data_IF_136331572827
#
_entry.id   IF_136331572827
#
_cell.length_a   1.000
_cell.length_b   1.000
_cell.length_c   1.000
_cell.angle_alpha   90.00
_cell.angle_beta   90.00
_cell.angle_gamma   90.00
#
_symmetry.space_group_name_H-M   'P 1'
#
loop_
_entity.id
_entity.type
_entity.pdbx_description
1 polymer ?
#
# COMPACT_ATOMS: atom_id res chain seq x y z
N UNK A 1 46.81 -2.44 18.99
CA UNK A 1 46.18 -2.68 19.80
C UNK A 1 45.19 -0.90 19.95
N UNK A 2 44.43 -0.83 18.85
CA UNK A 2 44.20 0.67 19.49
C UNK A 2 42.77 0.70 18.67
N UNK A 3 41.78 1.23 19.93
CA UNK A 3 40.62 0.79 20.30
C UNK A 3 40.48 2.62 20.09
N UNK A 4 40.10 3.96 20.04
CA UNK A 4 40.37 4.92 20.35
C UNK A 4 38.89 5.01 21.19
N UNK A 5 39.06 6.50 21.74
CA UNK A 5 38.42 6.05 23.08
C UNK A 5 36.69 6.41 22.37
N UNK A 6 36.71 7.08 20.89
CA UNK A 6 35.39 7.49 20.41
C UNK A 6 34.74 6.13 20.09
N UNK A 7 35.15 5.40 20.06
CA UNK A 7 34.74 3.61 20.00
C UNK A 7 34.37 2.45 20.97
N UNK A 8 35.14 3.18 22.03
CA UNK A 8 34.07 2.38 23.58
C UNK A 8 32.79 3.31 23.91
N UNK A 9 32.55 4.45 23.19
CA UNK A 9 31.28 5.22 23.28
C UNK A 9 30.07 4.41 22.55
N UNK A 10 30.50 4.36 21.46
CA UNK A 10 29.18 3.67 20.55
C UNK A 10 29.15 2.42 21.03
N UNK A 11 30.08 1.49 21.41
CA UNK A 11 30.00 0.22 21.93
C UNK A 11 29.07 -0.12 23.31
N UNK A 12 28.55 1.13 24.15
CA UNK A 12 28.04 1.40 25.63
C UNK A 12 26.92 1.68 25.03
N UNK A 13 26.99 2.91 24.15
CA UNK A 13 25.06 2.96 23.72
C UNK A 13 24.51 2.38 22.75
N UNK A 14 25.36 1.18 21.86
CA UNK A 14 24.61 0.24 21.41
C UNK A 14 24.12 -0.59 22.01
N UNK A 15 24.97 -1.16 23.47
CA UNK A 15 24.68 -2.47 23.99
C UNK A 15 22.84 -1.77 25.33
N UNK A 16 23.20 -0.16 25.60
CA UNK A 16 21.96 0.17 26.35
C UNK A 16 20.51 0.46 25.51
N UNK A 17 20.59 0.71 24.24
CA UNK A 17 19.70 0.94 23.11
C UNK A 17 19.37 -0.65 22.47
N UNK A 18 20.56 -1.74 22.86
CA UNK A 18 20.10 -2.79 22.33
C UNK A 18 20.12 -3.19 20.77
N UNK A 19 21.04 -2.53 20.02
CA UNK A 19 21.22 -1.86 18.46
C UNK A 19 22.69 -2.41 17.88
N UNK A 20 22.64 -2.09 16.79
CA UNK A 20 23.93 -2.29 16.47
C UNK A 20 25.26 -1.36 16.22
N UNK A 21 26.35 -1.17 16.74
CA UNK A 21 27.42 -0.60 16.60
C UNK A 21 27.26 0.06 15.46
N UNK A 22 27.43 -0.39 14.34
CA UNK A 22 27.13 -0.07 12.92
C UNK A 22 25.68 1.33 12.79
N UNK A 23 24.88 0.48 13.09
CA UNK A 23 23.39 1.09 13.30
C UNK A 23 23.61 2.73 13.89
N UNK A 24 24.45 2.58 15.37
CA UNK A 24 24.66 3.90 16.16
C UNK A 24 25.26 5.02 15.59
N UNK A 25 26.49 4.28 14.98
CA UNK A 25 27.43 5.21 14.14
C UNK A 25 26.83 5.99 13.08
N UNK A 26 26.07 5.10 11.83
CA UNK A 26 25.17 5.48 10.79
C UNK A 26 24.43 6.42 11.59
N UNK A 27 23.74 6.73 12.40
CA UNK A 27 22.77 7.31 13.33
C UNK A 27 23.69 8.88 13.42
N UNK A 28 24.65 8.66 14.42
CA UNK A 28 25.79 9.86 14.76
C UNK A 28 26.45 10.39 13.85
N UNK A 29 26.79 9.71 12.89
CA UNK A 29 27.57 10.55 11.41
C UNK A 29 26.76 11.40 10.82
N UNK A 30 25.41 11.25 10.57
CA UNK A 30 24.06 11.69 9.45
C UNK A 30 23.67 12.98 10.53
N UNK A 31 23.65 12.42 11.78
CA UNK A 31 22.99 13.65 12.79
C UNK A 31 21.31 14.04 12.21
N UNK A 32 21.48 15.41 12.28
CA UNK A 32 20.06 15.48 12.01
C UNK A 32 19.55 15.32 10.55
N UNK A 33 20.51 14.92 9.91
CA UNK A 33 20.28 14.50 8.19
C UNK A 33 19.88 12.56 7.79
N UNK A 34 19.99 12.54 9.52
CA UNK A 34 19.19 10.79 9.63
C UNK A 34 17.53 11.01 8.49
N UNK A 35 16.96 10.55 7.99
CA UNK A 35 16.19 10.40 7.33
C UNK A 35 15.68 8.57 7.24
N UNK A 36 14.39 8.51 7.58
CA UNK A 36 14.07 6.93 7.52
C UNK A 36 13.59 7.14 6.59
N UNK A 37 14.42 6.50 4.89
CA UNK A 37 14.03 6.33 3.63
C UNK A 37 12.79 5.42 4.01
N UNK A 38 11.61 5.30 3.12
CA UNK A 38 10.69 4.04 2.68
C UNK A 38 11.05 3.21 1.43
N UNK A 39 11.29 1.82 1.98
CA UNK A 39 11.62 0.94 0.97
C UNK A 39 11.16 1.32 0.13
N UNK A 40 11.04 1.16 -1.18
CA UNK A 40 11.04 1.68 -2.65
C UNK A 40 9.98 0.45 -3.26
N UNK A 41 9.86 -0.66 -2.51
CA UNK A 41 8.75 -1.92 -2.40
C UNK A 41 8.75 -2.25 -3.49
N UNK A 42 8.54 -3.80 -4.07
CA UNK A 42 8.59 -4.17 -5.21
C UNK A 42 7.97 -3.87 -6.06
N UNK A 43 8.23 -3.58 -7.38
CA UNK A 43 7.29 -3.32 -8.76
C UNK A 43 6.31 -3.99 -8.63
N UNK A 44 5.72 -3.20 -9.51
CA UNK A 44 3.67 -3.40 -9.51
C UNK A 44 3.96 -4.77 -10.93
N UNK A 45 3.37 -5.56 -10.59
CA UNK A 45 2.65 -6.65 -11.69
C UNK A 45 2.08 -5.40 -12.93
N UNK A 46 1.32 -4.65 -12.97
CA UNK A 46 0.56 -3.75 -13.78
C UNK A 46 1.42 -3.05 -14.31
N UNK A 47 1.14 -2.50 -15.46
CA UNK A 47 1.97 -1.60 -15.93
C UNK A 47 0.91 -0.12 -16.19
N UNK A 48 1.49 1.08 -15.97
CA UNK A 48 0.44 2.39 -16.36
C UNK A 48 -0.52 2.02 -17.14
N UNK A 49 -0.34 1.49 -18.65
CA UNK A 49 -1.64 1.64 -19.51
C UNK A 49 -2.50 0.35 -19.02
N UNK A 50 -2.22 -0.76 -17.82
CA UNK A 50 -2.75 -1.88 -17.71
C UNK A 50 -3.55 -0.52 -16.47
N UNK A 51 -3.01 -0.37 -15.95
CA UNK A 51 -3.97 0.25 -14.70
C UNK A 51 -4.89 1.84 -15.32
N UNK A 52 -4.29 2.06 -16.71
CA UNK A 52 -5.19 3.06 -17.23
C UNK A 52 -7.02 2.60 -17.92
N UNK A 53 -6.17 0.95 -18.46
CA UNK A 53 -7.42 0.24 -19.24
C UNK A 53 -8.68 0.08 -18.13
N UNK A 54 -7.93 -0.98 -16.71
CA UNK A 54 -8.52 -0.70 -15.88
C UNK A 54 -9.48 -0.23 -15.20
N UNK A 55 -9.09 1.03 -14.98
CA UNK A 55 -10.10 2.41 -15.01
C UNK A 55 -10.86 2.60 -15.61
N UNK A 56 -10.77 2.33 -17.38
CA UNK A 56 -11.20 3.08 -17.99
C UNK A 56 -12.97 1.55 -18.46
N UNK A 57 -12.40 0.33 -17.96
CA UNK A 57 -12.91 -0.38 -17.89
C UNK A 57 -14.20 -0.67 -16.91
N UNK A 58 -13.27 -0.10 -16.17
CA UNK A 58 -14.34 -0.39 -14.75
C UNK A 58 -15.50 0.99 -14.54
N UNK A 59 -15.22 2.26 -15.10
CA UNK A 59 -15.49 3.12 -15.41
C UNK A 59 -16.99 3.58 -16.27
N UNK A 60 -16.39 3.00 -17.34
CA UNK A 60 -17.38 2.77 -18.32
C UNK A 60 -18.76 1.86 -18.73
N UNK A 61 -18.52 0.98 -17.74
CA UNK A 61 -19.24 -0.51 -18.35
C UNK A 61 -19.35 -1.33 -16.83
N UNK A 62 -20.43 -1.29 -16.39
CA UNK A 62 -21.07 -2.46 -15.96
C UNK A 62 -20.39 -3.98 -16.36
N UNK A 63 -19.29 -4.35 -16.27
CA UNK A 63 -18.56 -5.51 -16.65
C UNK A 63 -17.73 -6.11 -15.47
N UNK A 64 -17.87 -7.35 -15.27
CA UNK A 64 -17.57 -8.32 -14.07
C UNK A 64 -15.68 -8.42 -13.98
N UNK A 65 -15.04 -8.55 -13.12
CA UNK A 65 -13.39 -8.37 -13.27
C UNK A 65 -13.22 -8.98 -13.85
N UNK A 66 -13.73 -10.81 -14.19
CA UNK A 66 -13.54 -11.40 -14.69
C UNK A 66 -13.21 -11.59 -16.62
N UNK A 67 -14.04 -10.83 -16.96
CA UNK A 67 -14.30 -10.17 -18.09
C UNK A 67 -12.89 -8.69 -18.69
N UNK A 68 -12.96 -7.95 -17.06
CA UNK A 68 -11.98 -7.14 -17.47
C UNK A 68 -10.49 -7.56 -17.42
N UNK A 69 -10.60 -8.65 -16.63
CA UNK A 69 -9.31 -9.63 -16.96
C UNK A 69 -9.16 -9.80 -18.04
N UNK A 70 -10.13 -10.64 -18.70
CA UNK A 70 -9.83 -11.19 -19.85
C UNK A 70 -9.56 -10.31 -20.98
N UNK A 71 -9.76 -9.09 -21.11
CA UNK A 71 -9.66 -7.75 -22.07
C UNK A 71 -8.15 -7.46 -21.86
N UNK A 72 -7.83 -7.43 -20.67
CA UNK A 72 -6.18 -7.03 -20.23
C UNK A 72 -5.43 -8.28 -20.61
N UNK A 73 -5.44 -9.31 -20.87
CA UNK A 73 -4.60 -10.63 -21.32
C UNK A 73 -4.28 -11.29 -20.58
N UNK A 74 -5.39 -11.79 -19.21
CA UNK A 74 -5.18 -12.80 -18.21
C UNK A 74 -4.03 -12.75 -17.27
N UNK A 75 -3.20 -11.83 -17.31
CA UNK A 75 -2.23 -12.67 -16.60
C UNK A 75 -2.41 -11.80 -15.06
N UNK A 76 -3.07 -10.75 -14.70
CA UNK A 76 -3.56 -10.15 -13.47
C UNK A 76 -4.48 -11.01 -12.80
N UNK A 77 -3.82 -11.20 -11.57
CA UNK A 77 -5.09 -11.88 -10.73
C UNK A 77 -5.98 -10.80 -10.66
N UNK A 78 -7.13 -11.77 -10.48
CA UNK A 78 -8.26 -11.16 -10.19
C UNK A 78 -8.49 -10.09 -8.42
N UNK A 79 -7.54 -10.55 -7.31
CA UNK A 79 -7.37 -10.26 -6.21
C UNK A 79 -6.09 -8.31 -6.66
N UNK A 80 -5.89 -8.56 -7.60
CA UNK A 80 -4.88 -7.39 -8.19
C UNK A 80 -6.00 -6.32 -8.82
N UNK A 81 -6.30 -6.75 -9.46
CA UNK A 81 -7.66 -6.36 -10.39
C UNK A 81 -8.58 -5.11 -9.34
N UNK A 82 -9.09 -6.36 -8.07
CA UNK A 82 -9.70 -5.37 -7.40
C UNK A 82 -8.83 -4.33 -6.54
N UNK A 83 -7.78 -4.52 -6.65
CA UNK A 83 -7.19 -3.90 -5.66
C UNK A 83 -6.70 -2.62 -6.35
N UNK A 84 -7.15 -2.62 -7.59
CA UNK A 84 -6.28 -1.59 -8.64
C UNK A 84 -7.68 -0.62 -8.88
N UNK A 85 -8.86 -1.18 -8.45
CA UNK A 85 -10.12 -0.17 -8.86
C UNK A 85 -10.79 0.26 -7.73
N UNK A 86 -9.95 -0.47 -6.82
CA UNK A 86 -10.12 0.08 -5.27
C UNK A 86 -9.14 1.25 -5.05
N UNK A 87 -7.92 1.35 -5.51
CA UNK A 87 -6.61 2.33 -5.75
C UNK A 87 -6.71 3.76 -6.28
N UNK A 88 -7.83 3.13 -7.53
CA UNK A 88 -8.47 4.42 -8.29
C UNK A 88 -9.00 5.25 -8.01
N UNK A 89 -10.14 5.39 -6.61
CA UNK A 89 -10.95 5.84 -6.45
C UNK A 89 -12.04 6.01 -7.10
N UNK A 90 -12.12 5.40 -8.22
CA UNK A 90 -13.58 5.49 -9.50
C UNK A 90 -14.60 4.26 -9.25
N UNK A 91 -14.19 3.35 -8.19
CA UNK A 91 -15.49 2.68 -7.23
C UNK A 91 -15.77 3.43 -6.36
N UNK A 92 -16.60 4.31 -6.38
CA UNK A 92 -17.55 4.97 -5.05
C UNK A 92 -18.57 3.75 -4.59
N UNK A 93 -17.51 3.27 -3.54
CA UNK A 93 -18.25 2.35 -2.29
C UNK A 93 -19.69 2.82 -2.10
N UNK A 94 -20.95 3.00 -2.56
CA UNK A 94 -22.38 3.43 -2.16
C UNK A 94 -22.82 2.52 -1.07
N UNK A 95 -22.17 3.13 0.35
CA UNK A 95 -22.62 2.81 1.42
C UNK A 95 -24.86 2.43 0.79
N UNK A 96 -25.29 1.23 0.77
CA UNK A 96 -26.70 1.11 0.89
C UNK A 96 -26.96 1.30 2.41
N UNK A 97 -28.35 1.93 2.04
CA UNK A 97 -29.21 2.10 3.58
C UNK A 97 -29.02 1.23 4.22
N UNK A 98 -29.04 0.29 5.34
CA UNK A 98 -29.18 -0.86 6.41
C UNK A 98 -30.25 -1.51 6.21
N UNK A 99 -31.87 0.20 6.36
CA UNK A 99 -33.14 -0.10 6.42
C UNK A 99 -33.65 -0.50 4.68
N UNK A 100 -34.77 -1.65 4.44
CA UNK A 100 -34.91 -0.80 3.15
C UNK A 100 -36.03 0.23 3.34
N UNK A 101 -36.45 1.12 2.01
CA UNK A 101 -36.93 2.34 2.19
C UNK A 101 -38.41 1.45 2.36
N UNK A 102 -39.11 1.46 3.58
CA UNK A 102 -40.12 0.68 3.37
C UNK A 102 -41.16 2.36 3.44
N UNK A 103 -42.34 1.73 2.67
CA UNK A 103 -43.34 2.75 2.37
C UNK A 103 -44.44 3.02 3.38
N UNK A 104 -45.33 3.39 3.23
CA UNK A 104 -46.14 3.05 4.77
C UNK A 104 -47.55 2.23 4.17
N UNK A 105 -47.50 0.99 3.16
CA UNK A 105 -48.10 0.09 3.08
C UNK A 105 -47.20 -1.08 3.54
N UNK A 106 -46.24 -0.82 3.41
CA UNK A 106 -45.51 -2.23 4.40
C UNK A 106 -45.02 -2.23 5.80
N UNK A 107 -45.68 -1.43 6.31
CA UNK A 107 -45.74 -0.97 7.78
C UNK A 107 -46.99 -2.02 8.21
N UNK A 108 -48.03 -1.74 7.38
CA UNK A 108 -49.57 -2.41 7.69
C UNK A 108 -50.09 -4.32 7.68
N UNK A 109 -48.72 -4.56 7.56
CA UNK A 109 -49.11 -5.83 7.67
C UNK A 109 -49.02 -6.19 9.07
#
# INVERSE_FOLDING_TARGET
>A
MYGSKTEVHFSKVAAALKRSKRGIYQILACGKNFKRISRSGRPRVTSFRDDMHIRILASTRNISLSRIRNIIGGQISKKTLQRRILESEYMINRKMPRSPGLTPHHKKA
#
